data_IF_297415887935
#
_entry.id   IF_297415887935
#
_cell.length_a   1.000
_cell.length_b   1.000
_cell.length_c   1.000
_cell.angle_alpha   90.00
_cell.angle_beta   90.00
_cell.angle_gamma   90.00
#
_symmetry.space_group_name_H-M   'P 1'
#
loop_
_entity.id
_entity.type
_entity.pdbx_description
1 polymer ?
#
# COMPACT_ATOMS: atom_id res chain seq x y z
N UNK A 1 12.24 -11.36 -27.14
CA UNK A 1 12.17 -10.26 -26.16
C UNK A 1 11.33 -10.97 -24.95
N UNK A 2 11.51 -11.05 -24.12
CA UNK A 2 10.98 -11.11 -22.84
C UNK A 2 10.56 -10.24 -22.53
N UNK A 3 9.19 -10.10 -22.04
CA UNK A 3 8.94 -8.72 -20.80
C UNK A 3 8.49 -9.40 -19.89
N UNK A 4 9.56 -8.66 -19.03
CA UNK A 4 9.56 -8.77 -17.56
C UNK A 4 8.34 -8.15 -16.95
N UNK A 5 7.78 -8.42 -16.33
CA UNK A 5 6.67 -7.81 -14.97
C UNK A 5 7.25 -7.38 -14.25
N UNK A 6 7.17 -6.00 -13.63
CA UNK A 6 7.75 -5.90 -12.18
C UNK A 6 6.85 -6.53 -11.36
N UNK A 7 7.90 -7.05 -10.17
CA UNK A 7 7.42 -7.93 -8.88
C UNK A 7 6.59 -6.68 -8.16
N UNK A 8 4.98 -7.37 -7.56
CA UNK A 8 4.57 -6.42 -7.01
C UNK A 8 4.59 -6.84 -5.24
N UNK A 9 4.14 -5.87 -4.44
CA UNK A 9 4.08 -6.01 -3.28
C UNK A 9 2.27 -5.83 -2.88
N UNK A 10 1.48 -6.74 -2.28
CA UNK A 10 0.12 -6.18 -1.78
C UNK A 10 0.14 -4.99 -0.47
N UNK A 11 0.05 -4.38 -0.84
CA UNK A 11 0.13 -2.88 0.37
C UNK A 11 -0.93 -2.47 0.69
N UNK A 12 -1.53 -2.15 1.88
CA UNK A 12 -2.78 -2.01 2.55
C UNK A 12 -2.88 -0.40 2.62
N UNK A 13 -3.97 0.37 2.38
CA UNK A 13 -4.12 1.66 3.09
C UNK A 13 -5.38 1.54 4.07
N UNK A 14 -5.03 2.33 4.58
CA UNK A 14 -6.36 2.47 5.77
C UNK A 14 -6.36 3.99 6.67
N UNK A 15 -7.85 4.22 6.88
CA UNK A 15 -7.73 5.16 7.74
C UNK A 15 -8.93 5.15 8.53
N UNK A 16 -9.18 6.15 9.89
CA UNK A 16 -10.64 5.65 10.83
C UNK A 16 -11.00 7.12 10.70
N UNK A 17 -12.53 7.02 10.00
CA UNK A 17 -13.25 8.12 9.62
C UNK A 17 -14.35 7.37 9.72
N UNK A 18 -15.46 7.70 10.91
CA UNK A 18 -16.37 7.53 11.59
C UNK A 18 -17.54 7.74 10.39
N UNK A 19 -17.61 9.24 10.37
CA UNK A 19 -18.40 10.11 9.97
C UNK A 19 -18.63 10.43 8.43
N UNK A 20 -17.67 9.95 7.97
CA UNK A 20 -17.26 10.46 6.57
C UNK A 20 -18.24 9.08 5.63
N UNK A 21 -18.66 9.39 4.55
CA UNK A 21 -19.43 9.28 3.68
C UNK A 21 -18.82 8.28 2.42
N UNK A 22 -17.92 8.95 1.99
CA UNK A 22 -16.83 8.45 1.12
C UNK A 22 -15.44 8.95 1.20
N UNK A 23 -14.50 7.62 0.89
CA UNK A 23 -13.49 8.01 1.26
C UNK A 23 -12.40 7.26 -0.52
N UNK A 24 -11.76 7.93 -1.11
CA UNK A 24 -11.19 7.79 -2.12
C UNK A 24 -9.76 7.56 -2.01
N UNK A 25 -8.65 6.62 -2.11
CA UNK A 25 -7.29 6.61 -2.56
C UNK A 25 -6.85 7.31 -3.38
N UNK A 26 -5.97 8.42 -3.24
CA UNK A 26 -5.38 9.46 -4.77
C UNK A 26 -4.01 9.52 -4.37
N UNK A 27 -3.39 9.10 -5.37
CA UNK A 27 -1.67 9.41 -5.44
C UNK A 27 -0.92 8.88 -6.70
N UNK A 28 0.08 8.84 -6.93
CA UNK A 28 0.99 8.38 -7.62
C UNK A 28 0.85 7.11 -8.72
N UNK A 29 0.14 6.22 -7.86
CA UNK A 29 -0.24 4.99 -8.53
C UNK A 29 -1.69 4.75 -9.43
N UNK A 30 -2.34 5.80 -9.03
CA UNK A 30 -3.78 5.55 -9.97
C UNK A 30 -3.35 7.32 -10.53
N UNK A 31 -2.46 7.64 -11.21
CA UNK A 31 -2.79 9.50 -11.81
C UNK A 31 -3.10 10.38 -10.76
N UNK A 32 -3.32 10.45 -9.67
CA UNK A 32 -3.88 11.21 -8.82
C UNK A 32 -5.65 11.25 -9.41
N UNK A 33 -6.04 10.20 -9.51
CA UNK A 33 -7.03 10.28 -10.07
C UNK A 33 -8.53 10.18 -8.78
N UNK A 34 -9.01 10.72 -8.66
CA UNK A 34 -9.95 10.71 -7.64
C UNK A 34 -11.14 9.39 -7.32
N UNK A 35 -11.67 8.86 -9.06
CA UNK A 35 -12.42 8.02 -8.90
C UNK A 35 -12.14 6.55 -9.33
N UNK A 36 -10.45 6.74 -9.36
CA UNK A 36 -9.73 5.23 -9.55
C UNK A 36 -9.88 4.11 -8.90
N UNK A 37 -9.88 4.71 -7.16
CA UNK A 37 -9.82 4.01 -6.04
C UNK A 37 -10.08 4.11 -4.88
N UNK A 38 -11.56 4.09 -5.17
CA UNK A 38 -13.00 4.17 -3.95
C UNK A 38 -12.15 3.12 -2.58
N UNK A 39 -12.14 3.40 -1.45
CA UNK A 39 -11.96 2.70 -0.24
C UNK A 39 -13.40 2.06 0.23
N UNK A 40 -13.13 1.18 0.68
CA UNK A 40 -14.37 -0.16 1.50
C UNK A 40 -14.25 0.83 3.20
N UNK A 41 -15.85 0.93 3.70
CA UNK A 41 -15.56 1.08 4.60
C UNK A 41 -16.29 -0.26 5.75
N UNK A 42 -15.15 -0.73 6.44
CA UNK A 42 -15.61 -1.76 7.39
C UNK A 42 -16.36 -1.37 9.13
N UNK A 43 -16.04 -1.92 9.95
CA UNK A 43 -16.25 -1.59 10.97
C UNK A 43 -15.69 -0.75 12.08
N UNK A 44 -16.20 0.00 12.96
CA UNK A 44 -15.68 0.67 13.29
C UNK A 44 -15.23 2.19 12.66
N UNK A 45 -15.48 2.52 11.32
CA UNK A 45 -15.33 3.37 10.56
C UNK A 45 -14.05 3.59 9.93
N UNK A 46 -13.39 2.71 10.05
CA UNK A 46 -12.19 2.55 9.42
C UNK A 46 -12.07 1.84 7.63
N UNK A 47 -11.82 3.01 6.84
CA UNK A 47 -11.69 2.90 5.45
C UNK A 47 -10.31 2.22 5.10
N UNK A 48 -10.91 1.24 4.13
CA UNK A 48 -9.61 0.23 3.63
C UNK A 48 -9.60 -0.34 2.23
N UNK A 49 -8.21 -0.22 1.76
CA UNK A 49 -8.36 -0.43 0.05
C UNK A 49 -6.42 -1.33 0.26
N UNK A 50 -6.44 -2.56 -0.16
CA UNK A 50 -5.42 -2.92 -0.72
C UNK A 50 -4.54 -2.68 -2.32
N UNK A 51 -3.39 -2.34 -2.97
CA UNK A 51 -3.39 -2.12 -3.91
C UNK A 51 -1.86 -3.28 -3.95
N UNK A 52 -1.77 -3.59 -5.51
CA UNK A 52 -0.62 -4.35 -5.83
C UNK A 52 0.36 -3.51 -6.68
N UNK A 53 1.53 -2.77 -5.62
CA UNK A 53 2.09 -2.12 -6.00
C UNK A 53 3.50 -2.39 -6.34
N UNK A 54 4.40 -1.99 -7.05
CA UNK A 54 5.98 -2.11 -7.34
C UNK A 54 6.45 -1.94 -6.34
N UNK A 55 7.72 -2.24 -6.14
CA UNK A 55 8.89 -1.76 -5.10
C UNK A 55 8.94 -0.12 -5.94
N UNK A 56 8.95 0.82 -4.72
CA UNK A 56 9.05 2.29 -5.17
C UNK A 56 8.48 3.22 -3.71
N UNK A 57 8.59 4.51 -4.10
CA UNK A 57 7.76 5.34 -3.03
C UNK A 57 6.84 6.00 -3.64
N UNK A 58 5.80 6.00 -3.02
CA UNK A 58 4.80 6.73 -3.63
C UNK A 58 4.09 7.79 -3.09
N UNK A 59 3.58 8.75 -3.57
CA UNK A 59 2.90 9.87 -2.96
C UNK A 59 1.26 9.71 -3.06
N UNK A 60 0.35 10.26 -1.88
CA UNK A 60 -0.87 9.33 -1.56
C UNK A 60 -1.43 10.78 -1.03
N UNK A 61 -3.03 10.87 -0.82
CA UNK A 61 -3.36 11.46 0.11
C UNK A 61 -4.99 10.51 0.06
N UNK A 62 -5.91 10.93 1.03
CA UNK A 62 -7.51 10.22 1.15
C UNK A 62 -8.88 11.76 0.96
N UNK A 63 -9.18 11.32 -0.32
CA UNK A 63 -10.17 12.08 -0.59
C UNK A 63 -11.37 11.87 0.11
N UNK A 64 -11.60 12.45 1.00
CA UNK A 64 -13.03 12.57 2.03
C UNK A 64 -14.09 13.32 1.53
N UNK A 65 -15.66 12.51 1.16
CA UNK A 65 -16.72 13.37 0.90
C UNK A 65 -16.36 13.89 -0.03
N UNK A 66 -15.98 13.38 -1.44
CA UNK A 66 -15.08 14.58 -2.67
C UNK A 66 -14.70 15.81 -2.59
N UNK A 67 -13.69 16.18 -0.95
CA UNK A 67 -14.06 17.93 -1.07
C UNK A 67 -12.81 18.26 -0.12
N UNK A 68 -12.22 17.32 1.37
CA UNK A 68 -11.68 16.57 2.14
C UNK A 68 -10.61 16.30 1.40
N UNK A 69 -9.15 17.26 1.75
CA UNK A 69 -7.38 16.28 1.35
C UNK A 69 -7.07 15.80 2.82
N UNK A 70 -7.45 14.66 3.18
CA UNK A 70 -6.87 14.20 4.10
C UNK A 70 -5.36 13.27 3.96
N UNK A 71 -4.06 13.97 5.01
CA UNK A 71 -2.85 12.89 5.17
C UNK A 71 -2.92 11.90 5.97
N UNK A 72 -2.57 10.74 5.74
CA UNK A 72 -2.01 9.67 6.99
C UNK A 72 -1.31 9.89 7.97
N UNK A 73 -1.37 10.04 8.98
CA UNK A 73 -1.05 10.50 10.26
C UNK A 73 0.06 9.78 10.49
N UNK A 74 0.20 8.31 10.30
CA UNK A 74 1.15 7.57 10.19
C UNK A 74 1.95 7.68 9.26
N UNK A 75 1.84 7.88 8.21
CA UNK A 75 3.04 8.21 7.07
C UNK A 75 4.11 9.51 7.22
N UNK A 76 4.95 9.22 6.44
CA UNK A 76 5.43 10.74 6.52
C UNK A 76 4.70 11.47 5.35
N UNK A 77 5.60 13.09 5.65
CA UNK A 77 5.04 13.90 4.99
C UNK A 77 5.96 14.52 4.10
N UNK A 78 5.58 14.91 2.59
CA UNK A 78 6.62 15.59 1.36
C UNK A 78 5.72 17.01 1.70
N UNK A 79 6.43 18.54 1.30
CA UNK A 79 5.83 18.97 0.58
C UNK A 79 5.18 19.24 -0.45
N UNK A 80 4.07 19.47 -0.94
CA UNK A 80 3.73 19.88 -2.43
C UNK A 80 3.70 21.25 -3.08
N UNK A 81 3.43 21.00 -4.80
CA UNK A 81 3.64 22.22 -5.09
C UNK A 81 2.40 23.66 -4.91
N UNK A 82 1.21 22.83 -4.57
CA UNK A 82 0.96 23.78 -3.95
C UNK A 82 0.20 24.54 -2.49
N UNK A 83 1.36 24.17 -1.65
CA UNK A 83 1.73 24.75 -0.26
C UNK A 83 1.22 23.61 0.16
N UNK A 84 1.22 22.94 0.18
CA UNK A 84 0.60 21.92 1.46
C UNK A 84 1.51 20.20 1.30
N UNK A 85 0.91 19.68 2.01
CA UNK A 85 1.92 18.15 1.78
C UNK A 85 0.77 16.99 1.16
N UNK A 86 1.98 15.98 1.09
CA UNK A 86 1.52 14.77 0.65
C UNK A 86 1.74 13.60 1.43
N UNK A 87 1.60 12.47 1.66
CA UNK A 87 1.74 12.00 2.55
C UNK A 87 2.35 10.67 1.71
N UNK A 88 3.62 9.93 1.91
CA UNK A 88 4.19 9.20 1.72
C UNK A 88 3.96 7.58 1.80
N UNK A 89 3.91 6.88 0.77
CA UNK A 89 4.18 5.34 0.87
C UNK A 89 5.28 4.52 0.74
N UNK A 90 6.42 3.75 0.90
CA UNK A 90 7.20 2.66 0.78
C UNK A 90 7.01 1.35 0.86
N UNK A 91 7.27 0.90 -0.58
CA UNK A 91 6.55 -0.36 -0.82
C UNK A 91 7.92 -0.97 -1.35
N UNK A 92 8.66 -1.90 0.01
CA UNK A 92 9.75 -2.63 -0.36
C UNK A 92 9.69 -4.27 -0.51
N UNK A 93 10.17 -4.89 -1.12
CA UNK A 93 9.71 -6.01 -1.79
C UNK A 93 10.85 -6.99 -0.24
N UNK A 94 10.42 -8.19 -0.13
CA UNK A 94 10.89 -9.03 0.96
C UNK A 94 12.64 -9.41 0.01
N UNK A 95 13.53 -9.21 0.34
CA UNK A 95 15.11 -10.15 -0.30
C UNK A 95 14.25 -11.38 -0.80
N UNK A 96 15.08 -11.74 -1.90
CA UNK A 96 15.09 -12.85 -2.44
C UNK A 96 15.64 -13.71 -1.12
N UNK A 97 14.83 -15.04 -0.57
CA UNK A 97 15.25 -15.51 0.86
C UNK A 97 16.26 -16.64 0.18
N UNK A 98 17.43 -16.59 0.24
CA UNK A 98 18.41 -17.56 -0.22
C UNK A 98 18.16 -19.36 0.12
N UNK A 99 17.87 -20.14 -0.72
CA UNK A 99 17.21 -21.70 -0.42
C UNK A 99 18.82 -21.90 0.93
N UNK A 100 17.87 -22.27 1.86
CA UNK A 100 18.53 -23.02 2.78
C UNK A 100 18.82 -24.53 2.18
N UNK A 101 20.03 -25.26 1.72
CA UNK A 101 19.92 -26.13 1.31
C UNK A 101 19.97 -27.35 2.72
N UNK A 102 18.73 -28.10 2.28
CA UNK A 102 18.52 -29.12 4.03
C UNK A 102 19.06 -29.89 2.99
N UNK A 103 20.54 -30.20 3.83
CA UNK A 103 21.16 -31.60 3.92
C UNK A 103 19.84 -32.58 4.47
N UNK A 104 20.05 -33.56 3.76
CA UNK A 104 19.25 -34.91 4.25
C UNK A 104 20.13 -35.31 5.86
N UNK A 105 19.73 -35.51 6.79
CA UNK A 105 20.08 -36.05 8.08
C UNK A 105 19.02 -37.46 8.06
N UNK A 106 20.04 -38.43 7.31
CA UNK A 106 19.50 -40.08 7.25
C UNK A 106 19.71 -40.67 8.41
N UNK A 107 18.40 -40.34 9.27
CA UNK A 107 18.40 -41.04 10.56
C UNK A 107 17.17 -42.47 10.40
N UNK A 108 18.16 -43.51 10.60
CA UNK A 108 16.60 -44.62 10.73
C UNK A 108 17.56 -45.86 11.42
N UNK A 109 16.84 -45.72 12.83
CA UNK A 109 17.10 -46.82 14.02
C UNK A 109 16.45 -48.42 13.36
N UNK A 110 17.01 -49.14 14.33
CA UNK A 110 16.56 -50.40 14.69
C UNK A 110 15.82 -51.68 13.60
N UNK A 111 16.77 -52.85 13.61
CA UNK A 111 16.64 -53.92 14.31
C UNK A 111 17.78 -54.87 15.10
#
# INVERSE_FOLDING_TARGET
MVKVSPRTKKTTFQITLPEAKSVALVGDFNNWSANATPMKKGKGGVWKVSLELPEGEYQFRYLVDTYDWVNDDEAPSVPNIFGSENSVAKVELPKPRAKKSTAKKSSKSKK
#
